data_IF_114632305103
#
_entry.id   IF_114632305103
#
_cell.length_a   1.000
_cell.length_b   1.000
_cell.length_c   1.000
_cell.angle_alpha   90.00
_cell.angle_beta   90.00
_cell.angle_gamma   90.00
#
_symmetry.space_group_name_H-M   'P 1'
#
loop_
_entity.id
_entity.type
_entity.pdbx_description
1 polymer ?
#
# COMPACT_ATOMS: atom_id res chain seq x y z
N UNK A 1 -15.67 -28.34 -17.96
CA UNK A 1 -15.99 -27.66 -16.84
C UNK A 1 -15.44 -26.69 -15.71
N UNK A 2 -14.85 -27.68 -14.79
CA UNK A 2 -14.18 -27.17 -13.54
C UNK A 2 -13.20 -26.05 -13.67
N UNK A 3 -11.57 -26.60 -14.83
CA UNK A 3 -10.77 -25.65 -15.32
C UNK A 3 -11.60 -24.55 -16.28
N UNK A 4 -12.20 -24.29 -17.01
CA UNK A 4 -12.60 -22.60 -17.09
C UNK A 4 -13.25 -21.71 -16.26
N UNK A 5 -14.02 -22.57 -15.38
CA UNK A 5 -14.05 -22.31 -13.94
C UNK A 5 -13.34 -21.19 -13.07
N UNK A 6 -12.04 -22.01 -12.81
CA UNK A 6 -10.82 -21.98 -12.17
C UNK A 6 -10.33 -20.50 -13.04
N UNK A 7 -10.31 -20.47 -14.56
CA UNK A 7 -9.58 -19.69 -15.37
C UNK A 7 -10.51 -18.31 -15.05
N UNK A 8 -11.46 -18.54 -15.36
CA UNK A 8 -12.49 -17.44 -15.01
C UNK A 8 -12.68 -16.42 -13.36
N UNK A 9 -12.14 -17.43 -12.76
CA UNK A 9 -12.40 -17.09 -11.54
C UNK A 9 -10.52 -16.52 -11.36
N UNK A 10 -9.98 -16.82 -11.72
CA UNK A 10 -8.50 -16.52 -11.45
C UNK A 10 -8.92 -14.54 -12.57
N UNK A 11 -9.77 -14.70 -13.51
CA UNK A 11 -9.28 -13.24 -14.07
C UNK A 11 -9.76 -12.44 -13.24
N UNK A 12 -11.36 -12.86 -12.51
CA UNK A 12 -12.16 -11.84 -11.59
C UNK A 12 -11.40 -11.12 -10.00
N UNK A 13 -10.55 -12.20 -9.65
CA UNK A 13 -9.36 -12.29 -8.34
C UNK A 13 -8.71 -10.79 -9.11
N UNK A 14 -8.01 -11.20 -10.32
CA UNK A 14 -6.63 -10.46 -10.62
C UNK A 14 -7.38 -8.81 -10.68
N UNK A 15 -8.37 -8.69 -11.14
CA UNK A 15 -8.95 -7.67 -11.73
C UNK A 15 -9.54 -7.12 -10.18
N UNK A 16 -10.07 -7.61 -9.15
CA UNK A 16 -10.18 -6.95 -7.25
C UNK A 16 -8.67 -6.90 -7.50
N UNK A 17 -7.71 -7.60 -7.15
CA UNK A 17 -6.06 -6.90 -6.73
C UNK A 17 -5.91 -6.26 -7.62
N UNK A 18 -6.15 -5.53 -8.73
CA UNK A 18 -5.41 -4.20 -9.16
C UNK A 18 -6.91 -3.35 -8.79
N UNK A 19 -7.71 -3.57 -9.02
CA UNK A 19 -8.35 -2.51 -8.11
C UNK A 19 -7.73 -1.90 -6.56
N UNK A 20 -7.74 -3.38 -5.75
CA UNK A 20 -7.06 -2.96 -4.68
C UNK A 20 -5.87 -1.92 -4.60
N UNK A 21 -4.92 -2.49 -5.47
CA UNK A 21 -3.63 -2.25 -5.95
C UNK A 21 -3.79 -0.51 -6.34
N UNK A 22 -4.99 -0.26 -6.85
CA UNK A 22 -4.54 0.85 -7.87
C UNK A 22 -5.15 2.13 -6.32
N UNK A 23 -5.98 1.61 -5.22
CA UNK A 23 -6.37 2.68 -4.42
C UNK A 23 -5.37 2.46 -3.21
N UNK A 24 -3.96 1.86 -3.51
CA UNK A 24 -2.93 2.42 -2.54
C UNK A 24 -2.08 3.65 -2.67
N UNK A 25 -1.97 3.73 -3.70
CA UNK A 25 -1.24 5.05 -4.65
C UNK A 25 -1.38 5.97 -3.78
N UNK A 26 -2.88 6.68 -3.99
CA UNK A 26 -3.30 7.74 -3.37
C UNK A 26 -3.12 7.97 -2.11
N UNK A 27 -3.14 6.87 -1.08
CA UNK A 27 -2.25 6.93 0.26
C UNK A 27 -1.38 7.19 0.55
N UNK A 28 -0.42 6.17 -0.31
CA UNK A 28 1.18 6.80 0.00
C UNK A 28 1.14 8.14 -0.59
N UNK A 29 0.57 8.63 -1.93
CA UNK A 29 0.99 10.19 -1.84
C UNK A 29 0.84 11.06 -1.13
N UNK A 30 -0.34 11.07 -0.65
CA UNK A 30 -0.85 11.43 0.72
C UNK A 30 -0.02 11.42 1.81
N UNK A 31 0.60 10.47 2.10
CA UNK A 31 1.40 10.26 3.25
C UNK A 31 2.99 10.98 3.14
N UNK A 32 3.38 10.64 1.71
CA UNK A 32 5.12 11.39 1.44
C UNK A 32 4.30 13.25 1.22
N UNK A 33 3.23 13.43 0.74
CA UNK A 33 3.21 14.69 0.98
C UNK A 33 2.91 15.28 2.38
N UNK A 34 2.41 14.70 3.28
CA UNK A 34 2.41 15.36 4.68
C UNK A 34 4.27 14.99 5.46
N UNK A 35 4.63 14.03 5.14
CA UNK A 35 5.62 13.87 5.59
C UNK A 35 7.07 14.94 5.11
N UNK A 36 6.59 15.44 3.60
CA UNK A 36 7.16 16.18 2.80
C UNK A 36 6.79 17.98 3.76
N UNK A 37 5.77 18.34 4.03
CA UNK A 37 4.91 19.17 4.54
C UNK A 37 6.04 19.30 6.37
N UNK A 38 5.97 18.26 7.01
CA UNK A 38 6.88 18.44 8.26
C UNK A 38 8.22 18.70 7.99
N UNK A 39 9.11 17.61 6.93
CA UNK A 39 10.15 18.14 7.00
C UNK A 39 10.62 19.28 6.19
N UNK A 40 9.74 20.18 5.71
CA UNK A 40 9.45 21.79 5.29
C UNK A 40 9.45 22.33 6.57
N UNK A 41 8.46 22.21 7.85
CA UNK A 41 8.78 23.18 8.53
C UNK A 41 9.63 22.80 9.87
N UNK A 42 10.33 21.59 9.49
CA UNK A 42 11.27 21.20 10.39
C UNK A 42 12.72 22.30 10.27
N UNK A 43 13.13 22.11 9.23
CA UNK A 43 13.95 23.16 8.24
C UNK A 43 13.81 24.22 8.69
N UNK A 44 12.44 25.04 8.17
CA UNK A 44 12.17 26.53 8.17
C UNK A 44 12.44 26.58 10.01
N UNK A 45 11.90 25.71 10.96
CA UNK A 45 12.55 25.74 12.70
C UNK A 45 13.84 25.98 12.49
N UNK A 46 14.80 24.98 11.95
CA UNK A 46 16.17 25.03 11.92
C UNK A 46 17.03 26.55 11.51
N UNK A 47 16.32 27.16 10.29
CA UNK A 47 16.19 28.56 9.72
C UNK A 47 16.52 29.42 10.35
N UNK A 48 15.34 29.38 11.20
CA UNK A 48 15.20 30.74 11.55
C UNK A 48 15.76 30.34 13.44
N UNK A 49 16.20 29.43 13.85
CA UNK A 49 16.96 29.83 15.16
C UNK A 49 18.35 29.59 14.80
N UNK A 50 19.05 29.45 13.40
CA UNK A 50 20.20 29.78 13.22
C UNK A 50 20.66 31.04 12.96
N UNK A 51 19.41 31.65 12.15
CA UNK A 51 19.41 33.26 11.91
C UNK A 51 19.16 33.96 13.37
N UNK A 52 18.38 33.97 14.09
CA UNK A 52 17.98 34.34 15.47
C UNK A 52 20.02 34.09 16.20
N UNK A 53 20.19 33.12 16.20
CA UNK A 53 20.99 32.82 16.91
C UNK A 53 22.66 33.97 16.25
N UNK A 54 22.77 34.50 15.31
CA UNK A 54 23.58 35.37 14.24
C UNK A 54 23.22 37.17 14.82
N UNK A 55 22.12 37.24 14.91
CA UNK A 55 22.23 38.43 15.33
C UNK A 55 20.65 39.01 16.31
N UNK A 56 21.33 39.48 17.98
CA UNK A 56 21.06 39.15 19.33
C UNK A 56 20.11 40.52 19.42
N UNK A 57 19.64 41.33 18.30
CA UNK A 57 18.70 41.87 17.80
C UNK A 57 17.38 41.50 17.71
N UNK A 58 17.69 40.88 17.30
CA UNK A 58 15.87 40.10 16.59
C UNK A 58 14.80 39.10 17.96
N UNK A 59 15.94 39.11 18.81
CA UNK A 59 15.26 38.44 20.41
C UNK A 59 14.14 39.21 20.77
N UNK A 60 13.79 40.34 20.43
CA UNK A 60 13.11 41.15 21.49
C UNK A 60 11.68 41.11 20.92
N UNK A 61 10.83 40.55 21.73
CA UNK A 61 9.29 41.39 21.94
C UNK A 61 8.09 40.48 21.28
N UNK A 62 7.50 39.14 21.08
CA UNK A 62 6.21 39.23 21.27
C UNK A 62 5.92 38.33 20.06
N UNK A 63 6.56 38.86 18.83
CA UNK A 63 6.58 37.74 17.44
C UNK A 63 6.70 36.16 17.56
N UNK A 64 8.17 35.86 18.99
CA UNK A 64 8.60 34.50 19.00
C UNK A 64 7.42 33.47 19.67
N UNK A 65 6.71 34.28 20.31
CA UNK A 65 5.44 33.53 21.13
C UNK A 65 4.33 33.13 20.51
N UNK A 66 3.87 33.84 19.55
CA UNK A 66 3.27 33.95 18.11
C UNK A 66 3.51 32.91 17.36
N UNK A 67 4.71 33.02 16.89
CA UNK A 67 5.66 31.74 16.31
C UNK A 67 5.68 30.68 16.76
N UNK A 68 5.78 30.64 17.73
CA UNK A 68 6.31 29.15 18.23
C UNK A 68 4.72 28.67 18.58
N UNK A 69 3.85 29.40 18.70
CA UNK A 69 2.23 28.99 18.92
C UNK A 69 1.61 28.17 17.81
N UNK A 70 2.14 29.22 16.56
CA UNK A 70 1.86 29.05 15.57
C UNK A 70 2.29 27.26 14.74
N UNK A 71 3.93 27.09 15.21
CA UNK A 71 4.69 25.79 15.08
C UNK A 71 4.01 24.05 15.72
N UNK A 72 3.67 24.81 17.12
CA UNK A 72 3.06 24.26 17.56
C UNK A 72 1.66 23.25 16.90
N UNK A 73 0.67 24.25 16.68
CA UNK A 73 -0.07 24.03 16.62
C UNK A 73 -0.54 23.34 14.78
N UNK A 74 0.46 24.00 13.99
CA UNK A 74 0.74 23.22 12.72
C UNK A 74 1.39 22.11 12.80
N UNK A 75 2.33 21.67 13.50
CA UNK A 75 2.89 20.57 13.74
C UNK A 75 2.15 19.28 14.38
N UNK A 76 1.17 19.97 15.27
CA UNK A 76 -0.02 19.14 15.55
C UNK A 76 -0.65 18.62 14.56
N UNK A 77 -1.55 19.78 14.35
CA UNK A 77 -2.37 18.84 12.96
C UNK A 77 -2.06 18.50 11.86
N UNK A 78 -0.81 18.35 11.41
CA UNK A 78 0.08 17.75 10.36
C UNK A 78 0.16 16.09 11.00
N UNK A 79 0.96 16.21 12.05
CA UNK A 79 0.81 14.72 13.00
C UNK A 79 -0.36 13.98 13.25
N UNK A 80 -1.61 14.47 13.15
CA UNK A 80 -3.02 14.17 13.33
C UNK A 80 -3.60 14.10 11.60
N UNK A 81 -2.95 14.31 11.19
CA UNK A 81 -3.04 14.22 9.73
C UNK A 81 -2.79 13.20 9.20
N UNK A 82 -0.85 12.64 9.68
CA UNK A 82 -0.30 12.07 9.27
C UNK A 82 -0.41 10.58 10.09
N UNK A 83 -1.31 10.62 11.76
CA UNK A 83 -1.63 9.51 11.85
C UNK A 83 -3.27 8.82 11.46
N UNK A 84 -3.70 9.41 10.76
CA UNK A 84 -4.93 9.30 10.17
C UNK A 84 -4.83 8.52 8.46
N UNK A 85 -3.72 8.98 7.89
CA UNK A 85 -3.67 8.71 6.72
C UNK A 85 -2.45 7.10 7.03
N UNK A 86 -2.08 7.36 7.92
CA UNK A 86 -1.44 5.82 8.00
C UNK A 86 -2.46 4.75 8.92
N UNK A 87 -3.54 5.80 9.38
CA UNK A 87 -4.94 4.22 9.80
C UNK A 87 -4.95 3.35 8.19
N UNK A 88 -5.27 4.75 7.45
CA UNK A 88 -6.04 4.25 6.48
C UNK A 88 -5.05 3.23 5.26
N UNK A 89 -3.67 4.08 5.63
CA UNK A 89 -2.97 2.59 4.73
C UNK A 89 -2.38 1.40 4.93
N UNK A 90 -2.59 1.28 6.68
CA UNK A 90 -2.82 -0.25 7.27
C UNK A 90 -4.42 -1.10 6.52
N UNK A 91 -5.32 -0.33 6.72
CA UNK A 91 -6.73 -0.90 6.19
C UNK A 91 -6.56 -1.13 4.74
N UNK A 92 -5.73 0.07 3.99
CA UNK A 92 -5.87 -0.34 2.28
C UNK A 92 -4.72 -1.41 2.58
N UNK A 93 -3.19 -1.85 3.03
CA UNK A 93 -2.70 -2.65 3.19
C UNK A 93 -2.91 -4.51 3.23
N UNK A 94 -3.76 -4.22 4.23
CA UNK A 94 -4.90 -5.36 4.66
C UNK A 94 -5.15 -5.73 3.55
N UNK A 95 -6.20 -4.93 2.71
CA UNK A 95 -6.79 -5.73 1.82
C UNK A 95 -6.31 -6.26 0.98
N UNK A 96 -5.19 -4.94 0.04
CA UNK A 96 -4.83 -5.26 -0.90
C UNK A 96 -4.00 -7.10 -0.38
N UNK A 97 -3.59 -7.29 0.95
CA UNK A 97 -2.83 -8.63 0.85
C UNK A 97 -4.01 -9.83 1.23
N UNK A 98 -4.92 -9.50 1.03
CA UNK A 98 -6.37 -10.27 1.55
C UNK A 98 -6.16 -10.59 -0.24
N UNK A 99 -6.62 -9.65 -1.23
CA UNK A 99 -7.04 -9.49 -2.49
C UNK A 99 -5.90 -10.19 -3.47
N UNK A 100 -4.31 -10.20 -3.17
CA UNK A 100 -3.75 -11.21 -3.18
C UNK A 100 -3.60 -12.14 -3.03
N UNK A 101 -4.26 -12.59 -1.45
CA UNK A 101 -4.08 -14.17 -1.53
C UNK A 101 -4.94 -14.82 -1.79
N UNK A 102 -6.23 -14.08 -2.27
CA UNK A 102 -7.36 -14.38 -2.95
C UNK A 102 -7.00 -15.19 -4.26
N UNK A 103 -6.03 -14.04 -4.95
CA UNK A 103 -5.84 -14.12 -6.37
C UNK A 103 -4.53 -15.76 -6.59
N UNK A 104 -3.73 -15.22 -5.91
CA UNK A 104 -2.64 -16.42 -5.66
C UNK A 104 -3.12 -17.84 -5.31
N UNK A 105 -4.12 -18.44 -4.85
CA UNK A 105 -4.95 -19.23 -4.04
C UNK A 105 -5.75 -19.58 -5.36
N UNK A 106 -6.56 -19.08 -5.88
CA UNK A 106 -7.31 -19.56 -7.20
C UNK A 106 -6.07 -19.92 -8.78
N UNK A 107 -5.25 -18.67 -8.79
CA UNK A 107 -4.24 -19.09 -9.88
C UNK A 107 -3.40 -20.11 -9.50
N UNK A 108 -2.89 -21.17 -8.24
CA UNK A 108 -2.33 -21.78 -7.80
C UNK A 108 -3.00 -23.37 -7.83
N UNK A 109 -4.48 -23.10 -7.87
CA UNK A 109 -5.57 -24.30 -8.24
C UNK A 109 -5.85 -24.45 -9.63
N UNK A 110 -5.99 -23.42 -10.38
CA UNK A 110 -5.87 -23.12 -11.71
C UNK A 110 -5.04 -24.20 -12.06
N UNK A 111 -4.11 -24.16 -12.09
CA UNK A 111 -2.54 -24.52 -12.40
C UNK A 111 -2.42 -26.16 -11.77
N UNK A 112 -3.07 -26.07 -10.51
CA UNK A 112 -3.28 -28.09 -10.45
C UNK A 112 -3.78 -28.62 -10.79
N UNK A 113 -5.31 -28.03 -11.25
CA UNK A 113 -6.57 -28.74 -12.11
C UNK A 113 -5.76 -29.16 -13.90
N UNK A 114 -4.96 -28.12 -13.95
CA UNK A 114 -4.08 -28.32 -15.67
C UNK A 114 -3.49 -29.43 -15.33
N UNK A 115 -2.91 -29.41 -14.39
CA UNK A 115 -1.69 -30.98 -13.95
C UNK A 115 -2.71 -31.93 -14.08
N UNK A 116 -3.28 -32.31 -12.77
CA UNK A 116 -4.27 -32.90 -13.17
C UNK A 116 -5.02 -33.97 -14.06
N UNK A 117 -5.65 -32.79 -15.19
CA UNK A 117 -6.20 -32.71 -16.49
C UNK A 117 -4.93 -33.71 -17.02
N UNK A 118 -3.68 -32.90 -17.70
CA UNK A 118 -3.09 -33.72 -18.17
C UNK A 118 -2.19 -34.94 -17.42
N UNK A 119 -1.94 -35.16 -16.57
CA UNK A 119 -1.79 -36.44 -15.83
C UNK A 119 -2.77 -37.38 -16.20
N UNK A 120 -4.12 -37.31 -16.26
CA UNK A 120 -5.61 -38.30 -16.24
C UNK A 120 -5.61 -38.95 -17.42
N UNK A 121 -5.15 -37.88 -19.04
CA UNK A 121 -5.34 -37.49 -20.04
C UNK A 121 -3.85 -38.91 -20.44
N UNK A 122 -2.89 -38.72 -19.68
CA UNK A 122 -1.71 -39.56 -20.35
C UNK A 122 -1.76 -40.57 -19.47
N UNK A 123 -2.25 -41.05 -18.71
CA UNK A 123 -2.51 -42.42 -17.85
C UNK A 123 -3.51 -42.90 -18.65
N UNK A 124 -4.90 -42.57 -18.94
CA UNK A 124 -5.47 -43.18 -19.94
C UNK A 124 -5.06 -43.61 -21.31
N UNK A 125 -4.51 -42.68 -21.49
CA UNK A 125 -3.26 -42.80 -22.96
C UNK A 125 -2.83 -44.28 -23.30
N UNK A 126 -1.71 -44.15 -21.48
CA UNK A 126 -1.26 -45.47 -21.77
C UNK A 126 -1.86 -46.60 -21.37
N UNK A 127 -2.71 -46.62 -20.54
CA UNK A 127 -3.62 -47.93 -20.38
C UNK A 127 -3.87 -48.69 -21.43
N UNK A 128 -4.87 -47.44 -22.62
CA UNK A 128 -5.26 -47.69 -23.23
C UNK A 128 -4.30 -48.14 -24.94
N UNK A 129 -2.94 -47.81 -24.91
CA UNK A 129 -1.92 -48.62 -25.58
C UNK A 129 -1.20 -49.81 -24.94
N UNK A 130 -1.49 -50.19 -23.26
CA UNK A 130 -1.20 -51.19 -23.04
C UNK A 130 -1.88 -52.70 -22.72
N UNK A 131 -3.31 -52.30 -23.56
CA UNK A 131 -4.31 -52.94 -23.78
C UNK A 131 -4.96 -53.51 -22.24
N UNK A 132 -4.84 -52.60 -21.05
CA UNK A 132 -5.27 -53.22 -19.64
C UNK A 132 -6.36 -51.92 -19.62
N UNK A 133 -7.35 -52.97 -19.93
CA UNK A 133 -8.71 -52.12 -19.73
C UNK A 133 -8.66 -51.49 -17.98
#
# INVERSE_FOLDING_TARGET
MKQKMLDQMADVTEAMYLQEHAKVKPVLDAEARVRGQLAKLDQQIKDSREMANSDHAMKALGADLLWQGWHSRTRRQLNMELAQITAQKLRAMDNLRKAFGRKHAVETMAIQERQRVKKDRAQKLHNRLMNME
#
